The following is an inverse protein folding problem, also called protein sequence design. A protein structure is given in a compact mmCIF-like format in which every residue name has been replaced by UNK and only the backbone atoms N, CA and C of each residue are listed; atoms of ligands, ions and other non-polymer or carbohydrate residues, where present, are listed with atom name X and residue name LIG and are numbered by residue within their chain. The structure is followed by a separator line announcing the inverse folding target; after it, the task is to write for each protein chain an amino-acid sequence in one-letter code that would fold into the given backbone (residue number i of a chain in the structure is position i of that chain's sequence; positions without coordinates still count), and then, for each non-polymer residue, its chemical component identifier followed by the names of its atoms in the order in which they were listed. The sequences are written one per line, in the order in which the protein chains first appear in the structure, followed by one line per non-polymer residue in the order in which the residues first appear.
data_IF_062750103414
#
_entry.id   IF_062750103414
#
_cell.length_a   1.000
_cell.length_b   1.000
_cell.length_c   1.000
_cell.angle_alpha   90.00
_cell.angle_beta   90.00
_cell.angle_gamma   90.00
#
_symmetry.space_group_name_H-M   'P 1'
#
loop_
_entity.id
_entity.type
_entity.pdbx_description
1 polymer ?
#
# COMPACT_ATOMS: atom_id res chain seq x y z
N UNK A 1 -6.55 -30.78 1.24
CA UNK A 1 -6.80 -29.15 1.39
C UNK A 1 -5.75 -28.83 1.43
N UNK A 2 -5.59 -27.40 0.58
CA UNK A 2 -5.11 -26.31 0.05
C UNK A 2 -3.87 -26.24 0.90
N UNK A 3 -2.95 -25.78 0.72
CA UNK A 3 -1.57 -24.87 2.07
C UNK A 3 -2.36 -23.75 2.40
N UNK A 4 -2.43 -23.00 1.40
CA UNK A 4 -3.25 -21.69 1.83
C UNK A 4 -4.82 -21.35 1.28
N UNK A 5 -5.55 -21.01 2.65
CA UNK A 5 -6.86 -20.52 1.86
C UNK A 5 -7.14 -19.40 0.87
N UNK A 6 -7.14 -19.72 -0.21
CA UNK A 6 -7.06 -18.17 -1.20
C UNK A 6 -7.89 -18.25 -2.10
N UNK A 7 -8.64 -17.34 -2.53
CA UNK A 7 -9.75 -17.26 -3.07
C UNK A 7 -9.11 -17.06 -4.56
N UNK A 8 -9.12 -17.80 -5.80
CA UNK A 8 -8.48 -17.30 -6.68
C UNK A 8 -9.13 -16.71 -7.90
N UNK A 9 -10.36 -16.87 -8.18
CA UNK A 9 -11.25 -15.93 -9.16
C UNK A 9 -10.78 -14.12 -8.02
N UNK A 10 -11.14 -14.03 -7.54
CA UNK A 10 -10.70 -12.61 -6.37
C UNK A 10 -9.30 -12.12 -6.99
N UNK A 11 -8.26 -12.84 -6.81
CA UNK A 11 -6.93 -12.70 -6.62
C UNK A 11 -6.46 -12.35 -8.36
N UNK A 12 -6.94 -13.09 -8.78
CA UNK A 12 -7.11 -12.89 -10.57
C UNK A 12 -7.61 -11.99 -11.05
N UNK A 13 -8.44 -11.47 -10.99
CA UNK A 13 -9.19 -10.28 -11.27
C UNK A 13 -8.44 -9.26 -10.73
N UNK A 14 -8.14 -9.02 -9.36
CA UNK A 14 -6.99 -7.74 -8.99
C UNK A 14 -5.69 -7.65 -9.50
N UNK A 15 -5.18 -8.66 -9.62
CA UNK A 15 -3.67 -9.18 -10.48
C UNK A 15 -4.06 -8.36 -11.78
N UNK A 16 -5.47 -8.70 -12.50
CA UNK A 16 -5.43 -8.48 -13.70
C UNK A 16 -5.38 -6.55 -14.38
N UNK A 17 -6.06 -5.72 -13.10
CA UNK A 17 -5.77 -4.35 -12.80
C UNK A 17 -4.37 -3.88 -12.73
N UNK A 18 -3.62 -4.70 -12.83
CA UNK A 18 -2.08 -4.16 -12.58
C UNK A 18 -1.21 -4.57 -13.92
N UNK A 19 -0.65 -3.41 -13.77
CA UNK A 19 0.64 -3.45 -14.92
C UNK A 19 1.77 -4.84 -14.71
N UNK A 20 1.91 -5.59 -15.49
CA UNK A 20 3.23 -6.52 -15.29
C UNK A 20 4.43 -5.82 -15.71
N UNK A 21 5.57 -6.07 -14.62
CA UNK A 21 7.04 -5.75 -14.98
C UNK A 21 8.04 -6.59 -15.30
N UNK A 22 8.65 -6.08 -16.40
CA UNK A 22 10.11 -6.92 -17.05
C UNK A 22 11.00 -7.24 -15.48
N UNK A 23 11.31 -8.34 -15.83
CA UNK A 23 12.76 -8.65 -14.90
C UNK A 23 13.56 -8.54 -14.47
N UNK A 24 13.80 -7.63 -13.26
CA UNK A 24 14.69 -7.29 -12.91
C UNK A 24 15.40 -8.08 -11.46
N UNK A 25 16.87 -8.30 -11.88
CA UNK A 25 17.37 -8.74 -10.89
C UNK A 25 17.65 -7.95 -8.74
N UNK A 26 17.39 -7.05 -9.20
CA UNK A 26 17.32 -6.62 -7.61
C UNK A 26 15.75 -6.78 -7.22
N UNK A 27 14.55 -6.53 -8.25
CA UNK A 27 13.29 -6.70 -7.69
C UNK A 27 12.49 -8.44 -8.14
N UNK A 28 13.71 -9.07 -8.21
CA UNK A 28 12.67 -10.38 -8.73
C UNK A 28 11.43 -10.54 -8.10
N UNK A 29 10.88 -10.43 -6.96
CA UNK A 29 9.77 -11.24 -6.54
C UNK A 29 9.14 -10.26 -6.80
N UNK A 30 8.89 -8.61 -7.07
CA UNK A 30 7.49 -8.26 -8.00
C UNK A 30 7.46 -8.51 -9.75
N UNK A 31 6.13 -8.61 -9.71
CA UNK A 31 5.74 -9.02 -11.05
C UNK A 31 5.10 -8.00 -11.58
N UNK A 32 3.95 -7.01 -10.77
CA UNK A 32 3.37 -6.55 -11.29
C UNK A 32 3.07 -5.22 -10.11
N UNK A 33 2.70 -4.17 -10.87
CA UNK A 33 2.93 -2.78 -10.57
C UNK A 33 1.91 -1.93 -10.99
N UNK A 34 1.59 -0.67 -9.98
CA UNK A 34 0.40 0.35 -10.30
C UNK A 34 0.32 0.32 -11.72
N UNK A 35 -0.78 1.18 -12.55
CA UNK A 35 -1.02 1.01 -13.38
C UNK A 35 -0.47 2.92 -13.60
N UNK A 36 -1.25 3.45 -12.43
CA UNK A 36 -0.62 4.65 -12.21
C UNK A 36 0.82 4.99 -11.38
N UNK A 37 1.50 5.87 -12.29
CA UNK A 37 2.80 6.37 -11.00
C UNK A 37 2.18 7.33 -9.76
N UNK A 38 2.55 7.54 -8.37
CA UNK A 38 2.91 8.20 -7.27
C UNK A 38 3.22 9.63 -7.78
N UNK A 39 2.00 10.26 -7.38
CA UNK A 39 2.19 11.85 -7.80
C UNK A 39 3.31 12.85 -6.56
N UNK A 40 3.74 13.59 -7.60
CA UNK A 40 4.61 14.42 -6.63
C UNK A 40 4.03 14.98 -5.56
N UNK A 41 5.57 14.71 -4.30
CA UNK A 41 4.91 15.34 -3.04
C UNK A 41 4.34 16.64 -2.69
N UNK A 42 4.80 17.28 -3.68
CA UNK A 42 3.96 18.76 -3.31
C UNK A 42 2.65 18.96 -4.24
N UNK A 43 2.36 17.98 -4.84
CA UNK A 43 0.48 17.72 -5.45
C UNK A 43 -0.63 17.90 -4.42
N UNK A 44 -1.94 18.35 -5.12
CA UNK A 44 -2.51 18.92 -3.99
C UNK A 44 -3.19 17.52 -3.15
N UNK A 45 -3.25 17.39 -1.80
CA UNK A 45 -3.81 15.97 -1.14
C UNK A 45 -5.26 15.75 -2.16
N UNK A 46 -6.36 16.33 -2.69
CA UNK A 46 -7.12 15.91 -3.28
C UNK A 46 -6.62 14.72 -4.80
N UNK A 47 -5.80 15.68 -5.57
CA UNK A 47 -5.63 15.11 -7.03
C UNK A 47 -4.71 13.55 -6.48
N UNK A 48 -4.02 13.57 -5.05
CA UNK A 48 -2.96 12.50 -5.13
C UNK A 48 -4.47 11.17 -4.56
N UNK A 49 -5.20 11.53 -3.54
CA UNK A 49 -6.42 10.56 -3.72
C UNK A 49 -6.93 10.33 -4.73
N UNK A 50 -7.21 11.43 -5.76
CA UNK A 50 -8.02 10.59 -7.14
C UNK A 50 -7.33 9.97 -7.78
N UNK A 51 -6.33 10.23 -8.14
CA UNK A 51 -4.79 9.08 -8.77
C UNK A 51 -4.86 7.61 -8.18
N UNK A 52 -4.92 7.70 -6.83
CA UNK A 52 -4.99 6.11 -6.43
C UNK A 52 -3.74 6.13 -5.39
N UNK A 53 -3.07 7.06 -5.03
CA UNK A 53 -1.71 7.06 -4.39
C UNK A 53 -2.20 6.46 -2.87
N UNK A 54 -3.44 6.61 -2.70
CA UNK A 54 -3.24 5.98 -0.88
C UNK A 54 -4.37 4.27 -1.43
N UNK A 55 -4.56 3.97 -2.19
CA UNK A 55 -5.35 2.85 -2.79
C UNK A 55 -4.94 1.86 -2.10
N UNK A 56 -5.20 0.73 -1.81
CA UNK A 56 -5.06 -0.61 -1.35
C UNK A 56 -3.88 -1.65 -1.88
N UNK A 57 -2.22 -1.36 -1.30
CA UNK A 57 -0.93 -2.07 -1.77
C UNK A 57 -1.36 -2.98 -2.46
N UNK A 58 -1.05 -3.22 -3.91
CA UNK A 58 -0.99 -4.23 -4.93
C UNK A 58 0.16 -5.20 -4.11
N UNK A 59 1.05 -4.92 -3.01
CA UNK A 59 1.69 -6.21 -2.62
C UNK A 59 1.00 -7.41 -2.18
N UNK A 60 -0.45 -7.15 -1.38
CA UNK A 60 -1.04 -7.92 -1.17
C UNK A 60 -1.32 -9.17 -1.81
N UNK A 61 -1.85 -8.50 -2.88
CA UNK A 61 -2.63 -8.84 -4.31
C UNK A 61 -1.40 -10.40 -4.58
N UNK A 62 -0.51 -9.83 -5.10
CA UNK A 62 0.69 -10.59 -5.30
C UNK A 62 1.42 -11.62 -4.50
N UNK A 63 1.38 -11.38 -2.87
CA UNK A 63 1.48 -12.22 -2.08
C UNK A 63 0.68 -13.24 -2.13
N UNK A 64 -0.80 -12.96 -2.50
CA UNK A 64 -2.22 -13.99 -2.65
C UNK A 64 -2.08 -14.50 -3.62
N UNK A 65 -1.58 -14.00 -4.88
CA UNK A 65 -1.15 -14.68 -5.96
C UNK A 65 -0.01 -15.60 -5.73
N UNK A 66 1.37 -15.46 -5.37
CA UNK A 66 1.63 -16.35 -5.10
C UNK A 66 1.56 -17.73 -4.03
N UNK A 67 0.65 -17.53 -3.57
CA UNK A 67 0.26 -18.54 -2.29
C UNK A 67 -0.47 -19.67 -3.26
N UNK A 68 -1.34 -19.30 -4.91
CA UNK A 68 -1.51 -19.53 -5.27
C UNK A 68 -0.73 -20.55 -6.11
N UNK A 69 -0.10 -20.48 -6.19
CA UNK A 69 1.29 -20.84 -6.94
C UNK A 69 2.00 -22.22 -6.34
N UNK A 70 2.09 -21.47 -4.78
CA UNK A 70 2.31 -22.71 -3.99
C UNK A 70 1.68 -23.66 -3.86
N UNK A 71 0.47 -23.49 -3.72
CA UNK A 71 -0.87 -24.20 -3.61
C UNK A 71 -0.57 -25.27 -4.66
N UNK A 72 -0.66 -25.05 -5.97
CA UNK A 72 -0.60 -25.51 -7.02
C UNK A 72 0.92 -26.80 -7.10
N UNK A 73 2.39 -26.50 -7.00
CA UNK A 73 3.22 -26.45 -6.33
C UNK A 73 2.98 -27.52 -5.76
N UNK A 74 2.38 -27.37 -4.38
CA UNK A 74 2.39 -28.22 -2.98
C UNK A 74 1.23 -29.61 -3.85
N UNK A 75 0.47 -29.84 -4.27
CA UNK A 75 -0.51 -30.69 -5.11
C UNK A 75 0.45 -31.44 -6.07
N UNK A 76 1.25 -30.96 -7.09
CA UNK A 76 2.01 -31.47 -7.87
C UNK A 76 3.18 -32.39 -7.16
N UNK A 77 3.49 -31.96 -5.70
CA UNK A 77 4.56 -32.86 -5.32
C UNK A 77 4.44 -33.59 -4.60
N UNK A 78 3.19 -33.76 -4.16
CA UNK A 78 2.43 -34.57 -3.10
C UNK A 78 2.70 -35.89 -3.68
N UNK A 79 3.39 -36.94 -2.49
CA UNK A 79 3.70 -36.61 -0.71
C UNK A 79 4.98 -36.37 -0.87
N UNK A 80 5.53 -35.87 -1.77
CA UNK A 80 7.22 -35.84 -1.33
C UNK A 80 7.56 -34.49 -1.07
N UNK A 81 7.54 -34.25 0.17
CA UNK A 81 7.79 -33.03 0.81
C UNK A 81 9.00 -32.25 0.60
N UNK A 82 10.11 -33.56 0.64
CA UNK A 82 11.58 -33.29 0.13
C UNK A 82 11.82 -32.49 -1.19
N UNK A 83 10.68 -32.90 -2.29
CA UNK A 83 10.70 -32.70 -3.15
C UNK A 83 10.10 -31.00 -3.09
N UNK A 84 9.08 -30.91 -2.73
CA UNK A 84 7.99 -29.71 -2.66
C UNK A 84 9.14 -28.46 -1.90
N UNK A 85 9.84 -29.00 -0.97
CA UNK A 85 10.34 -27.90 -0.15
C UNK A 85 11.82 -27.35 -1.20
N UNK A 86 12.70 -27.95 -2.13
CA UNK A 86 13.53 -27.59 -2.98
C UNK A 86 12.93 -26.92 -4.12
N UNK A 87 11.24 -27.18 -4.61
CA UNK A 87 10.53 -26.20 -5.87
C UNK A 87 10.22 -24.81 -5.29
N UNK A 88 9.87 -24.98 -3.56
CA UNK A 88 9.22 -23.59 -3.39
C UNK A 88 10.03 -23.11 -2.77
N UNK A 89 11.28 -23.35 -2.29
CA UNK A 89 12.22 -22.11 -1.87
C UNK A 89 12.38 -20.60 -2.28
N UNK A 90 11.97 -20.46 -3.99
CA UNK A 90 11.75 -19.35 -4.17
C UNK A 90 10.48 -18.88 -4.12
N UNK A 91 9.28 -19.44 -4.30
CA UNK A 91 7.81 -18.64 -3.77
C UNK A 91 8.19 -18.47 -1.96
N UNK A 92 8.59 -18.96 -1.33
CA UNK A 92 8.64 -19.11 0.13
C UNK A 92 9.77 -17.27 0.18
N UNK A 93 10.27 -17.59 -0.58
CA UNK A 93 11.19 -16.10 -0.54
C UNK A 93 10.16 -15.05 -1.08
N UNK A 94 10.22 -15.22 -2.16
CA UNK A 94 9.02 -14.36 -2.93
C UNK A 94 7.97 -13.23 -1.92
N UNK A 95 7.20 -14.88 -0.92
CA UNK A 95 5.96 -14.35 -0.63
C UNK A 95 6.24 -13.67 1.09
N UNK A 96 7.36 -14.39 1.05
CA UNK A 96 7.78 -13.21 2.53
C UNK A 96 8.14 -11.40 2.10
N UNK A 97 9.12 -10.99 1.02
CA UNK A 97 9.30 -9.96 0.67
C UNK A 97 8.47 -9.49 0.46
N UNK A 98 7.58 -9.91 -0.49
CA UNK A 98 6.05 -9.49 -0.66
C UNK A 98 4.97 -8.63 0.91
N UNK A 99 5.45 -10.09 1.68
CA UNK A 99 4.74 -9.26 2.93
C UNK A 99 5.31 -8.36 3.54
N UNK A 100 6.86 -8.12 3.40
CA UNK A 100 7.39 -7.25 3.90
C UNK A 100 7.37 -5.76 3.63
N UNK A 101 7.11 -6.21 1.92
CA UNK A 101 7.10 -4.81 1.43
C UNK A 101 5.44 -4.38 1.28
N UNK A 102 4.31 -4.64 1.90
CA UNK A 102 2.94 -4.90 2.06
C UNK A 102 2.92 -3.78 3.25
N UNK A 103 3.26 -3.98 4.62
CA UNK A 103 2.95 -4.18 5.47
C UNK A 103 3.76 -2.77 5.62
N UNK A 104 5.51 -2.17 4.96
CA UNK A 104 5.81 -1.55 4.84
C UNK A 104 5.34 -0.05 4.12
N UNK A 105 4.66 -0.29 3.17
CA UNK A 105 3.90 0.56 2.05
C UNK A 105 2.34 1.16 2.75
N UNK A 106 1.71 0.04 3.24
CA UNK A 106 0.68 0.47 4.07
C UNK A 106 0.52 1.52 5.60
N UNK A 107 1.60 0.90 6.05
CA UNK A 107 2.06 2.08 7.05
C UNK A 107 2.78 3.27 6.47
N UNK A 108 3.48 3.25 5.31
CA UNK A 108 3.40 4.60 5.23
C UNK A 108 2.82 4.80 4.28
N UNK A 109 1.58 5.51 3.30
CA UNK A 109 0.43 5.75 3.19
C UNK A 109 -0.37 6.12 4.46
N UNK A 110 -0.74 5.09 5.13
CA UNK A 110 -1.48 5.75 6.73
C UNK A 110 -0.78 6.91 6.91
N UNK A 111 0.13 6.83 7.38
CA UNK A 111 1.33 7.99 8.24
C UNK A 111 1.47 8.81 7.19
N UNK A 112 1.27 8.82 5.81
CA UNK A 112 1.44 10.40 4.85
C UNK A 112 -0.06 10.65 4.78
N UNK A 113 -1.07 10.12 4.54
CA UNK A 113 -2.57 10.51 4.93
C UNK A 113 -2.60 11.16 5.93
N UNK A 114 -2.34 10.60 7.15
CA UNK A 114 -2.10 11.33 8.60
C UNK A 114 -1.99 12.77 8.68
N UNK A 115 -0.22 12.48 7.81
CA UNK A 115 0.33 13.87 7.83
C UNK A 115 -0.24 14.86 6.83
N UNK A 116 -0.36 14.47 5.75
CA UNK A 116 -1.33 15.44 4.44
C UNK A 116 -2.85 16.06 5.44
N UNK A 117 -3.51 15.44 5.51
CA UNK A 117 -4.38 16.11 6.67
C UNK A 117 -4.00 17.02 7.63
N UNK A 118 -3.28 16.82 8.43
CA UNK A 118 -2.92 17.46 9.66
C UNK A 118 -2.04 18.74 9.02
N UNK A 119 -1.58 18.55 8.06
CA UNK A 119 -0.52 20.31 7.13
C UNK A 119 -1.95 20.70 6.36
N UNK A 120 -2.79 20.30 6.28
CA UNK A 120 -3.83 21.08 5.18
C UNK A 120 -5.14 21.69 5.85
N UNK A 121 -5.59 20.95 6.85
CA UNK A 121 -6.47 21.15 7.79
C UNK A 121 -6.29 21.71 8.97
N UNK A 122 -6.89 22.63 9.85
CA UNK A 122 -6.66 23.29 11.15
C UNK A 122 -7.07 22.07 12.09
N UNK A 123 -6.61 21.21 12.18
CA UNK A 123 -6.45 19.94 12.92
C UNK A 123 -5.10 19.40 13.68
N UNK A 124 -4.91 18.79 14.74
CA UNK A 124 -3.52 17.84 15.25
C UNK A 124 -4.22 17.05 14.49
N UNK A 125 -2.93 15.61 14.84
CA UNK A 125 -2.41 14.11 14.11
C UNK A 125 -3.63 13.02 14.92
N UNK A 126 -3.91 13.43 16.29
CA UNK A 126 -4.79 12.66 16.61
C UNK A 126 -5.92 12.86 16.53
N UNK A 127 -6.59 14.43 16.06
CA UNK A 127 -8.05 14.37 15.52
C UNK A 127 -8.40 13.98 14.21
N UNK A 128 -6.93 13.30 13.33
CA UNK A 128 -7.33 13.43 12.10
C UNK A 128 -7.17 11.59 12.28
N UNK A 129 -6.58 11.30 13.12
CA UNK A 129 -6.98 9.60 14.05
C UNK A 129 -8.13 8.73 14.21
N UNK A 130 -8.51 9.42 14.88
CA UNK A 130 -10.13 9.30 15.55
C UNK A 130 -11.19 10.01 14.99
N UNK A 131 -11.20 11.08 13.48
CA UNK A 131 -11.63 11.34 12.96
C UNK A 131 -12.16 9.85 11.79
N UNK A 132 -10.47 9.56 11.67
CA UNK A 132 -10.46 8.42 10.57
C UNK A 132 -10.92 6.95 10.98
N UNK A 133 -10.90 7.02 12.24
CA UNK A 133 -11.49 5.85 12.99
C UNK A 133 -13.38 6.01 12.79
N UNK A 134 -13.93 7.01 13.13
CA UNK A 134 -15.43 7.21 12.88
C UNK A 134 -16.03 7.09 11.36
N UNK A 135 -15.07 7.87 10.54
CA UNK A 135 -15.21 7.97 9.34
C UNK A 135 -15.54 6.67 8.15
N UNK A 136 -16.50 5.98 8.34
CA UNK A 136 -16.77 4.87 7.94
C UNK A 136 -16.71 4.82 6.02
N UNK A 137 -16.96 6.12 5.22
CA UNK A 137 -17.06 5.98 3.84
C UNK A 137 -15.53 6.52 3.23
N UNK A 138 -15.79 7.06 2.07
CA UNK A 138 -14.65 7.01 1.37
C UNK A 138 -13.50 8.01 1.59
N UNK A 139 -11.89 8.02 1.48
CA UNK A 139 -11.01 9.25 1.57
C UNK A 139 -11.46 10.26 0.90
N UNK A 140 -11.69 10.52 -0.15
CA UNK A 140 -12.24 11.49 -0.78
C UNK A 140 -13.70 12.27 -0.27
N UNK A 141 -14.36 11.29 0.33
CA UNK A 141 -15.39 11.97 1.18
C UNK A 141 -14.75 12.57 2.93
N UNK A 142 -13.85 11.72 2.97
CA UNK A 142 -13.14 12.46 4.57
C UNK A 142 -12.61 13.51 4.21
N UNK A 143 -12.22 13.88 3.01
CA UNK A 143 -11.36 15.19 2.69
C UNK A 143 -12.37 16.38 2.60
N UNK A 144 -13.75 16.15 2.11
CA UNK A 144 -14.61 17.00 1.79
C UNK A 144 -15.53 17.35 3.63
N UNK A 145 -15.22 16.12 4.34
CA UNK A 145 -15.42 15.98 5.73
C UNK A 145 -14.97 17.33 6.43
N UNK A 146 -13.47 16.83 6.56
CA UNK A 146 -12.66 17.97 7.01
C UNK A 146 -12.51 19.38 6.87
N UNK A 147 -12.63 19.02 5.53
CA UNK A 147 -13.02 20.75 4.58
C UNK A 147 -13.96 21.59 5.54
N UNK A 148 -14.95 20.89 5.62
CA UNK A 148 -16.34 21.28 6.55
C UNK A 148 -16.26 21.73 7.54
N UNK A 149 -15.70 20.71 8.36
CA UNK A 149 -15.43 20.80 9.56
C UNK A 149 -14.36 21.70 10.42
N UNK A 150 -13.55 21.63 9.75
CA UNK A 150 -12.16 22.29 10.31
C UNK A 150 -11.72 23.24 9.69
N UNK A 151 -12.29 23.46 8.25
CA UNK A 151 -11.47 24.34 7.20
C UNK A 151 -10.14 24.54 6.86
N UNK A 152 -9.43 24.92 6.26
CA UNK A 152 -8.89 24.83 5.44
C UNK A 152 -7.63 25.96 5.91
N UNK A 153 -6.17 25.36 6.62
CA UNK A 153 -5.47 26.67 6.84
C UNK A 153 -4.83 27.19 5.76
N UNK A 154 -5.05 29.06 6.18
CA UNK A 154 -4.09 29.92 5.04
C UNK A 154 -2.86 29.71 5.07
N UNK A 155 -1.71 29.42 6.19
CA UNK A 155 -0.59 29.28 6.61
C UNK A 155 0.08 27.94 6.79
N UNK A 156 1.35 27.98 6.15
CA UNK A 156 1.90 26.98 6.63
C UNK A 156 2.49 26.47 7.98
N UNK A 157 2.64 25.44 8.79
CA UNK A 157 3.38 25.05 9.73
C UNK A 157 4.67 25.87 10.03
N UNK A 158 5.03 26.28 11.42
CA UNK A 158 6.32 26.46 10.83
C UNK A 158 7.24 25.07 11.18
N UNK A 159 8.30 25.36 10.37
CA UNK A 159 9.06 24.23 10.70
C UNK A 159 10.01 24.81 11.81
N UNK A 160 10.66 23.35 12.15
CA UNK A 160 11.96 23.86 13.20
C UNK A 160 13.08 23.92 12.23
N UNK A 161 13.01 25.06 11.48
CA UNK A 161 14.59 25.66 10.77
C UNK A 161 15.39 26.21 11.51
N UNK A 162 16.81 25.86 10.64
CA UNK A 162 17.88 26.89 11.60
C UNK A 162 17.28 28.38 11.95
N UNK A 163 18.24 28.31 13.39
CA UNK A 163 17.84 30.01 13.32
C UNK A 163 18.50 31.14 12.64
N UNK A 164 17.77 31.76 12.37
CA UNK A 164 18.70 32.99 11.26
C UNK A 164 19.44 33.60 11.39
N UNK A 165 20.78 33.62 10.92
CA UNK A 165 22.44 34.12 11.38
C UNK A 165 22.02 35.19 11.66
N UNK A 166 22.76 35.49 12.82
CA UNK A 166 22.50 36.47 13.34
C UNK A 166 23.63 37.50 12.72
N UNK A 167 23.14 38.75 12.24
CA UNK A 167 24.31 39.80 11.42
C UNK A 167 24.86 40.37 12.15
#
# INVERSE_FOLDING_TARGET
MPLYDVNEKVVLREIKKLQPLNYNQFRWWRRFDNPNKPLHKNTDLLKKIQNGDYDFSHFFWQAKYTELEINKLYDECYPDYTLFNEKNALNGARRKRLWDDYEKDETNKLNQIVKEFYLIFKMTKNDVKEEMDEFGHSLERFYIHCENKFGKRNKQLSTRGRPKKVI
#
